data_IF_202388238284
#
_entry.id   IF_202388238284
#
_cell.length_a   1.000
_cell.length_b   1.000
_cell.length_c   1.000
_cell.angle_alpha   90.00
_cell.angle_beta   90.00
_cell.angle_gamma   90.00
#
_symmetry.space_group_name_H-M   'P 1'
#
loop_
_entity.id
_entity.type
_entity.pdbx_description
1 polymer ?
#
# COMPACT_ATOMS: atom_id res chain seq x y z
N UNK A 1 -4.33 17.28 14.14
CA UNK A 1 -3.48 16.90 13.51
C UNK A 1 -4.76 15.99 12.64
N UNK A 2 -4.80 15.45 11.62
CA UNK A 2 -5.24 14.29 10.88
C UNK A 2 -5.23 12.63 11.92
N UNK A 3 -6.46 11.77 11.93
CA UNK A 3 -5.99 10.69 12.57
C UNK A 3 -6.40 9.52 11.56
N UNK A 4 -5.28 8.57 11.34
CA UNK A 4 -5.56 7.77 11.00
C UNK A 4 -5.91 6.26 11.89
N UNK A 5 -7.19 5.43 11.07
CA UNK A 5 -7.73 4.52 11.99
C UNK A 5 -7.55 3.12 10.94
N UNK A 6 -7.26 1.87 11.30
CA UNK A 6 -6.80 0.83 11.03
C UNK A 6 -7.82 0.05 11.74
N UNK A 7 -8.76 -1.00 10.91
CA UNK A 7 -9.95 -1.17 11.57
C UNK A 7 -9.79 -3.08 11.00
N UNK A 8 -10.55 -4.28 10.94
CA UNK A 8 -10.73 -5.41 10.35
C UNK A 8 -12.48 -5.54 10.54
N UNK A 9 -13.21 -5.29 9.38
CA UNK A 9 -14.84 -5.80 9.28
C UNK A 9 -14.60 -7.06 9.09
N UNK A 10 -15.75 -8.00 9.47
CA UNK A 10 -16.23 -9.26 8.73
C UNK A 10 -17.58 -9.02 7.63
N UNK A 11 -17.51 -9.37 6.94
CA UNK A 11 -18.54 -9.68 5.60
C UNK A 11 -18.83 -10.67 5.13
N UNK A 12 -20.07 -11.27 5.26
CA UNK A 12 -20.12 -12.98 4.95
C UNK A 12 -19.69 -13.28 3.51
N UNK A 13 -19.85 -13.10 2.83
CA UNK A 13 -19.39 -12.87 1.37
C UNK A 13 -17.92 -12.32 0.98
N UNK A 14 -17.05 -11.87 1.97
CA UNK A 14 -15.83 -11.58 1.64
C UNK A 14 -14.92 -11.90 2.77
N UNK A 15 -15.40 -12.31 4.14
CA UNK A 15 -14.32 -12.35 5.00
C UNK A 15 -14.01 -11.15 6.04
N UNK A 16 -12.81 -11.16 6.23
CA UNK A 16 -11.89 -10.11 6.87
C UNK A 16 -12.05 -9.48 6.25
N UNK A 17 -12.09 -7.72 6.00
CA UNK A 17 -11.91 -6.91 5.13
C UNK A 17 -11.02 -5.95 6.12
N UNK A 18 -9.96 -6.04 5.85
CA UNK A 18 -8.48 -4.73 6.37
C UNK A 18 -9.30 -3.54 5.93
N UNK A 19 -9.31 -2.15 6.50
CA UNK A 19 -9.77 -1.10 5.79
C UNK A 19 -8.86 0.05 7.18
N UNK A 20 -8.45 1.12 6.14
CA UNK A 20 -7.73 2.14 6.53
C UNK A 20 -8.57 3.74 6.29
N UNK A 21 -8.72 3.78 7.41
CA UNK A 21 -9.67 5.24 7.12
C UNK A 21 -8.80 6.44 7.76
N UNK A 22 -9.08 7.88 7.35
CA UNK A 22 -8.49 9.05 7.44
C UNK A 22 -9.11 9.64 8.10
N UNK A 23 -9.20 10.70 8.97
CA UNK A 23 -10.54 11.42 9.95
C UNK A 23 -9.80 12.84 9.59
N UNK A 24 -10.53 13.76 9.42
CA UNK A 24 -9.94 14.92 9.61
C UNK A 24 -9.94 15.19 10.83
N UNK A 25 -9.44 16.49 11.28
CA UNK A 25 -9.58 17.16 12.61
C UNK A 25 -10.47 18.57 12.17
N UNK A 26 -12.30 18.12 13.09
CA UNK A 26 -13.23 18.79 12.87
C UNK A 26 -13.12 19.62 14.66
N UNK A 27 -13.08 20.89 14.70
CA UNK A 27 -12.50 21.78 15.85
C UNK A 27 -13.91 21.57 16.86
N UNK A 28 -15.06 21.62 16.00
CA UNK A 28 -16.30 21.60 16.88
C UNK A 28 -16.93 20.96 17.01
N UNK A 29 -16.83 19.36 15.93
CA UNK A 29 -17.83 18.36 15.99
C UNK A 29 -17.25 16.69 16.48
N UNK A 30 -17.89 16.22 17.14
CA UNK A 30 -17.25 14.66 17.68
C UNK A 30 -17.25 13.23 16.65
N UNK A 31 -16.12 12.89 16.87
CA UNK A 31 -15.82 11.98 15.80
C UNK A 31 -17.24 11.01 15.03
N UNK A 32 -17.74 11.11 13.82
CA UNK A 32 -18.57 10.26 13.38
C UNK A 32 -17.39 9.15 12.52
N UNK A 33 -18.38 7.72 12.27
CA UNK A 33 -17.51 6.93 11.10
C UNK A 33 -17.50 7.57 9.72
N UNK A 34 -18.73 8.14 9.80
CA UNK A 34 -19.17 8.60 8.11
C UNK A 34 -18.11 10.38 7.46
N UNK A 35 -17.13 10.68 8.57
CA UNK A 35 -16.51 11.70 8.29
C UNK A 35 -14.96 11.16 8.04
N UNK A 36 -14.82 9.72 7.93
CA UNK A 36 -13.51 8.92 7.77
C UNK A 36 -13.49 8.57 6.27
N UNK A 37 -12.58 9.23 5.46
CA UNK A 37 -12.06 9.04 4.12
C UNK A 37 -11.52 7.25 3.93
N UNK A 38 -12.01 7.05 3.29
CA UNK A 38 -11.55 5.22 3.20
C UNK A 38 -10.26 5.72 2.49
N UNK A 39 -8.71 5.22 3.08
CA UNK A 39 -7.73 5.39 2.41
C UNK A 39 -7.57 4.10 1.54
N UNK A 40 -7.24 3.19 1.98
CA UNK A 40 -7.65 1.75 1.45
C UNK A 40 -8.76 0.85 2.74
N UNK A 41 -8.60 -0.47 1.37
CA UNK A 41 -9.31 -1.10 1.61
C UNK A 41 -8.92 -2.97 0.95
N UNK A 42 -8.95 -3.87 1.56
CA UNK A 42 -8.44 -5.16 1.17
C UNK A 42 -9.17 -6.32 1.65
N UNK A 43 -9.41 -7.20 1.10
CA UNK A 43 -10.14 -8.11 1.13
C UNK A 43 -9.63 -9.91 0.98
N UNK A 44 -8.57 -9.76 -0.22
CA UNK A 44 -7.46 -10.48 -0.60
C UNK A 44 -7.04 -11.78 0.25
N UNK A 45 -6.84 -12.65 0.78
CA UNK A 45 -6.62 -13.09 1.71
C UNK A 45 -4.93 -13.06 1.91
N UNK A 46 -4.12 -13.27 0.61
CA UNK A 46 -2.79 -13.02 0.15
C UNK A 46 -2.37 -11.83 0.58
N UNK A 47 -3.16 -10.88 0.23
CA UNK A 47 -2.66 -9.46 0.30
C UNK A 47 -3.10 -8.78 1.98
N UNK A 48 -4.37 -9.42 2.71
CA UNK A 48 -4.39 -9.15 3.90
C UNK A 48 -2.93 -10.29 4.80
N UNK A 49 -2.86 -10.94 4.27
CA UNK A 49 -2.02 -12.31 5.22
C UNK A 49 -0.54 -11.03 4.81
N UNK A 50 -0.19 -10.26 3.96
CA UNK A 50 1.02 -9.29 3.83
C UNK A 50 0.98 -8.36 4.44
N UNK A 51 -0.12 -7.87 4.31
CA UNK A 51 -0.76 -6.90 5.11
C UNK A 51 -0.72 -6.25 6.67
N UNK A 52 -1.11 -8.02 7.30
CA UNK A 52 -0.69 -8.00 8.63
C UNK A 52 0.71 -8.39 9.00
N UNK A 53 1.57 -8.78 8.69
CA UNK A 53 3.19 -8.45 8.44
C UNK A 53 3.07 -7.33 8.73
N UNK A 54 3.13 -6.60 7.75
CA UNK A 54 3.43 -5.22 7.51
C UNK A 54 3.04 -4.07 8.49
N UNK A 55 1.72 -4.43 8.84
CA UNK A 55 1.12 -3.86 10.15
C UNK A 55 2.27 -4.10 11.58
N UNK A 56 2.12 -4.84 11.35
CA UNK A 56 2.28 -5.33 13.22
C UNK A 56 3.24 -4.40 13.99
N UNK A 57 4.26 -3.95 13.04
CA UNK A 57 5.17 -2.76 13.83
C UNK A 57 4.60 -1.41 14.29
N UNK A 58 3.21 -1.78 13.43
CA UNK A 58 2.91 -0.08 13.39
C UNK A 58 1.42 -0.08 14.87
N UNK A 59 0.78 -1.11 14.80
CA UNK A 59 0.45 -2.01 15.51
C UNK A 59 0.53 -2.33 17.37
N UNK A 60 1.58 -2.57 17.18
CA UNK A 60 2.30 -2.00 18.33
C UNK A 60 2.74 -1.07 18.83
N UNK A 61 3.01 -0.08 17.97
CA UNK A 61 3.12 1.67 18.42
C UNK A 61 1.77 2.25 18.06
N UNK A 62 0.63 1.63 18.53
CA UNK A 62 -0.57 2.31 18.33
C UNK A 62 -1.40 3.28 19.39
N UNK A 63 -1.77 4.11 19.18
CA UNK A 63 -1.70 5.72 19.82
C UNK A 63 -2.93 4.87 20.78
N UNK A 64 -4.10 4.78 20.66
CA UNK A 64 -4.90 4.18 21.30
C UNK A 64 -6.15 3.19 20.26
N UNK A 65 -6.78 2.13 21.22
CA UNK A 65 -6.70 1.80 21.96
C UNK A 65 -5.06 0.78 22.43
N UNK A 66 -4.67 0.24 23.86
CA UNK A 66 -3.94 -0.29 23.84
C UNK A 66 -3.23 -0.82 22.46
N UNK A 67 -1.04 -1.41 22.39
CA UNK A 67 -0.91 -1.97 21.23
C UNK A 67 -1.49 -3.17 21.42
N UNK A 68 -1.28 -3.85 19.90
CA UNK A 68 -2.00 -5.13 19.83
C UNK A 68 -0.86 -5.81 18.97
N UNK A 69 -0.65 -7.26 18.94
CA UNK A 69 -0.32 -7.91 17.58
C UNK A 69 -1.13 -7.99 16.74
N UNK A 70 -0.66 -8.36 15.27
CA UNK A 70 -1.56 -8.53 14.13
C UNK A 70 -1.87 -9.83 13.67
N UNK A 71 -1.73 -10.61 15.30
CA UNK A 71 -2.84 -11.96 15.11
C UNK A 71 -3.36 -11.75 15.68
N UNK A 72 -3.88 -10.91 16.85
CA UNK A 72 -4.77 -10.68 17.70
C UNK A 72 -5.78 -9.54 17.03
N UNK A 73 -5.38 -8.87 16.13
CA UNK A 73 -5.98 -7.91 15.35
C UNK A 73 -7.18 -8.22 14.34
N UNK A 74 -8.09 -8.73 14.54
CA UNK A 74 -8.88 -9.09 13.83
C UNK A 74 -10.45 -8.47 14.07
N UNK A 75 -11.80 -8.93 12.94
CA UNK A 75 -12.90 -8.17 13.08
C UNK A 75 -13.59 -7.92 14.92
N UNK A 76 -12.92 -9.10 15.46
CA UNK A 76 -13.59 -8.34 17.14
C UNK A 76 -12.77 -7.37 17.70
N UNK A 77 -11.41 -6.82 17.37
CA UNK A 77 -10.64 -6.01 17.88
C UNK A 77 -11.20 -4.65 17.89
N UNK A 78 -11.34 -3.98 18.88
CA UNK A 78 -11.69 -2.40 18.52
C UNK A 78 -10.34 -1.36 17.81
N UNK A 79 -10.96 -1.04 16.61
CA UNK A 79 -10.00 -0.22 15.81
C UNK A 79 -8.93 0.53 16.14
N UNK A 80 -7.79 0.45 15.92
CA UNK A 80 -6.72 0.81 16.15
C UNK A 80 -6.42 2.51 15.45
N UNK A 81 -6.16 3.31 16.73
CA UNK A 81 -5.42 4.84 16.23
C UNK A 81 -4.47 4.85 15.97
N UNK A 82 -3.52 4.93 14.42
CA UNK A 82 -1.98 4.79 14.36
C UNK A 82 -1.38 6.29 14.39
N UNK A 83 0.02 6.29 14.41
CA UNK A 83 0.69 7.35 14.36
C UNK A 83 0.33 8.19 13.26
N UNK A 84 0.33 9.63 12.82
CA UNK A 84 0.09 9.83 11.46
C UNK A 84 1.06 9.31 10.74
N UNK A 85 2.54 8.90 10.72
CA UNK A 85 2.90 8.39 10.00
C UNK A 85 2.91 7.15 9.45
N UNK A 86 2.71 6.05 10.49
CA UNK A 86 2.30 4.86 10.40
C UNK A 86 1.07 4.48 9.22
N UNK A 87 0.27 6.22 9.68
CA UNK A 87 -1.21 5.65 9.02
C UNK A 87 -0.81 6.04 7.51
N UNK A 88 0.13 6.74 6.71
CA UNK A 88 0.64 7.32 5.66
C UNK A 88 1.39 6.00 5.23
N UNK A 89 2.31 5.70 5.74
CA UNK A 89 3.25 4.42 5.17
C UNK A 89 1.71 3.04 4.89
N UNK A 90 0.64 3.15 5.67
CA UNK A 90 0.27 1.75 5.57
C UNK A 90 -1.02 2.03 4.01
N UNK A 91 -1.46 3.64 4.04
CA UNK A 91 -2.20 3.81 2.83
C UNK A 91 -0.99 3.51 1.55
N UNK A 92 -0.01 3.94 2.01
CA UNK A 92 0.94 3.56 0.19
C UNK A 92 0.79 2.32 0.34
N UNK A 93 0.60 1.54 1.47
CA UNK A 93 0.84 -0.48 1.54
C UNK A 93 -0.52 -0.80 0.75
N UNK A 94 -1.94 -0.68 1.10
CA UNK A 94 -2.77 -0.67 0.55
C UNK A 94 -3.00 -0.32 -0.55
N UNK A 95 -2.31 0.86 -1.41
CA UNK A 95 -1.96 0.91 -2.73
C UNK A 95 -1.53 -0.02 -3.38
N UNK A 96 -0.56 -0.21 -2.62
CA UNK A 96 0.69 -1.11 -3.78
C UNK A 96 -0.14 -2.95 -3.78
N UNK A 97 -0.56 -2.91 -2.22
CA UNK A 97 -1.41 -4.26 -2.25
C UNK A 97 -1.84 -4.99 -3.50
N UNK A 98 -2.83 -4.25 -4.23
CA UNK A 98 -3.21 -4.63 -5.05
C UNK A 98 -2.22 -4.92 -6.61
N UNK A 99 -1.11 -4.59 -6.56
CA UNK A 99 -0.35 -4.55 -7.67
C UNK A 99 1.05 -5.38 -7.68
N UNK A 100 1.58 -5.41 -5.99
CA UNK A 100 2.36 -6.14 -6.16
C UNK A 100 2.40 -7.67 -5.86
N UNK A 101 3.40 -8.58 -6.92
CA UNK A 101 3.73 -9.50 -6.31
C UNK A 101 4.32 -9.95 -5.38
N UNK A 102 4.45 -11.56 -4.92
CA UNK A 102 5.11 -12.02 -3.42
C UNK A 102 6.22 -11.75 -3.34
N UNK A 103 6.93 -11.72 -4.18
CA UNK A 103 8.75 -11.64 -4.13
C UNK A 103 8.48 -9.68 -4.21
N UNK A 104 8.08 -8.94 -4.80
CA UNK A 104 8.30 -7.20 -4.97
C UNK A 104 7.28 -6.95 -3.12
N UNK A 105 6.33 -7.36 -2.74
CA UNK A 105 5.78 -6.91 -1.30
C UNK A 105 6.77 -7.73 -0.07
N UNK A 106 7.90 -8.14 -0.49
CA UNK A 106 8.99 -8.73 0.57
C UNK A 106 9.83 -7.46 0.73
N UNK A 107 10.44 -6.76 -0.14
CA UNK A 107 10.93 -5.72 -0.78
C UNK A 107 10.60 -4.97 -0.23
N UNK A 108 9.29 -4.23 -1.18
CA UNK A 108 8.31 -3.36 -0.58
C UNK A 108 8.37 -2.94 1.05
N UNK A 109 7.94 -4.13 1.81
CA UNK A 109 7.72 -4.32 3.07
C UNK A 109 9.20 -3.48 3.57
N UNK A 110 10.03 -4.25 3.65
CA UNK A 110 11.48 -4.37 4.23
C UNK A 110 12.00 -2.77 3.82
N UNK A 111 11.62 -2.14 3.04
CA UNK A 111 11.93 -0.69 2.46
C UNK A 111 11.05 0.46 3.02
N UNK A 112 9.57 -0.07 3.34
CA UNK A 112 8.73 1.06 3.75
C UNK A 112 9.07 1.56 5.24
N UNK A 113 9.42 1.10 6.30
CA UNK A 113 9.49 1.51 7.35
C UNK A 113 10.93 2.15 7.29
N UNK A 114 11.39 2.01 6.66
CA UNK A 114 13.23 2.98 6.25
C UNK A 114 12.77 3.91 5.77
N UNK A 115 11.64 4.48 4.71
CA UNK A 115 11.66 6.02 4.05
C UNK A 115 11.04 6.74 5.41
N UNK A 116 11.93 7.99 4.89
CA UNK A 116 12.17 9.25 5.57
C UNK A 116 10.75 10.05 5.74
N UNK A 117 9.86 10.34 6.67
CA UNK A 117 8.66 10.85 7.18
C UNK A 117 8.03 11.80 6.10
N UNK A 118 9.05 12.65 4.91
CA UNK A 118 9.21 13.44 4.14
C UNK A 118 8.83 12.70 2.98
N UNK A 119 9.69 11.73 2.40
CA UNK A 119 8.94 11.14 1.66
C UNK A 119 7.85 10.35 1.39
N UNK A 120 7.62 9.62 2.57
CA UNK A 120 6.49 9.09 2.17
C UNK A 120 4.85 10.33 2.49
N UNK A 121 5.47 11.43 3.29
CA UNK A 121 4.24 12.30 2.82
C UNK A 121 4.63 13.46 1.58
N UNK A 122 5.32 13.29 1.04
CA UNK A 122 4.91 13.53 -0.67
C UNK A 122 4.38 12.74 -1.43
N UNK A 123 5.01 11.53 -1.78
CA UNK A 123 3.82 10.28 -1.94
C UNK A 123 2.36 10.45 -1.71
N UNK A 124 2.26 10.00 0.13
CA UNK A 124 1.05 10.64 0.37
C UNK A 124 0.19 11.61 0.21
N UNK A 125 0.40 12.78 -0.04
CA UNK A 125 -0.07 13.80 -0.71
C UNK A 125 -0.25 13.79 -2.09
N UNK A 126 1.00 13.39 -3.11
CA UNK A 126 -0.07 13.26 -4.32
C UNK A 126 -0.72 12.10 -4.95
N UNK A 127 -0.85 10.76 -4.35
CA UNK A 127 -1.47 9.81 -4.20
C UNK A 127 -3.28 9.93 -3.50
N UNK A 128 -3.38 10.51 -2.33
CA UNK A 128 -4.31 11.05 -1.36
C UNK A 128 -4.78 11.95 -1.12
N UNK A 129 -4.06 13.15 -1.71
CA UNK A 129 -4.26 14.44 -1.63
C UNK A 129 -4.41 15.40 -3.24
N UNK A 130 -4.96 16.67 -2.70
CA UNK A 130 -5.23 17.08 -4.46
C UNK A 130 -5.87 16.73 -5.92
N UNK A 131 -5.95 17.29 -6.47
CA UNK A 131 -6.58 17.40 -7.92
C UNK A 131 -5.65 16.33 -8.56
N UNK A 132 -4.61 15.42 -8.69
CA UNK A 132 -4.00 14.74 -9.30
C UNK A 132 -3.87 13.54 -8.32
N UNK A 133 -4.54 13.24 -7.89
CA UNK A 133 -4.33 11.93 -6.96
C UNK A 133 -4.92 10.96 -8.34
N UNK A 134 -5.18 10.61 -9.32
CA UNK A 134 -5.42 9.54 -10.36
C UNK A 134 -4.26 9.42 -10.74
N UNK A 135 -3.32 10.81 -11.17
CA UNK A 135 -1.84 10.53 -11.86
C UNK A 135 -1.11 10.11 -10.54
N UNK A 136 -1.24 10.30 -9.33
CA UNK A 136 0.19 10.12 -8.31
C UNK A 136 0.12 8.72 -7.95
N UNK A 137 -1.61 7.67 -8.29
CA UNK A 137 -1.41 6.39 -7.93
C UNK A 137 -0.96 6.04 -9.60
N UNK A 138 -1.24 6.39 -10.32
CA UNK A 138 -0.74 6.16 -11.74
C UNK A 138 1.31 5.86 -11.42
N UNK A 139 1.32 7.14 -11.28
CA UNK A 139 2.98 6.81 -11.10
C UNK A 139 3.43 5.84 -9.91
N UNK A 140 2.93 6.46 -8.99
CA UNK A 140 3.39 5.08 -7.99
C UNK A 140 3.11 3.46 -8.90
N UNK A 141 1.65 3.46 -9.09
CA UNK A 141 1.75 1.39 -9.47
C UNK A 141 2.83 1.50 -10.71
N UNK A 142 2.96 2.62 -11.61
CA UNK A 142 4.02 2.15 -13.00
C UNK A 142 5.44 1.99 -12.01
N UNK A 143 5.97 3.09 -10.86
CA UNK A 143 7.40 2.53 -10.54
C UNK A 143 7.57 1.80 -9.70
N UNK A 144 6.67 0.91 -9.11
CA UNK A 144 6.31 -0.23 -8.10
C UNK A 144 6.35 -1.81 -9.05
N UNK A 145 5.58 -1.34 -10.51
CA UNK A 145 5.92 -2.52 -11.12
C UNK A 145 6.89 -2.68 -12.93
N UNK A 146 7.53 -1.40 -12.43
CA UNK A 146 8.23 -1.01 -13.92
C UNK A 146 9.24 -2.53 -13.62
N UNK A 147 9.28 -3.02 -14.68
CA UNK A 147 10.68 -3.82 -14.49
C UNK A 147 11.29 -3.44 -15.67
N UNK A 148 12.53 -2.86 -15.34
CA UNK A 148 13.71 -2.83 -15.95
C UNK A 148 13.66 -3.50 -17.34
N UNK A 149 14.08 -2.98 -18.69
CA UNK A 149 14.58 -3.93 -20.01
C UNK A 149 15.69 -4.34 -19.49
N UNK A 150 16.18 -5.45 -18.99
CA UNK A 150 17.20 -6.16 -19.01
C UNK A 150 18.19 -5.67 -19.94
N UNK A 151 19.55 -5.02 -19.49
CA UNK A 151 20.33 -4.39 -20.39
C UNK A 151 20.90 -6.15 -21.47
N UNK A 152 20.70 -7.08 -21.23
CA UNK A 152 20.72 -8.38 -21.83
C UNK A 152 20.25 -8.40 -22.91
N UNK A 153 18.66 -7.91 -23.32
CA UNK A 153 18.22 -7.70 -24.75
C UNK A 153 18.59 -6.86 -25.95
N UNK A 154 19.65 -5.74 -25.51
CA UNK A 154 20.80 -5.13 -26.49
C UNK A 154 21.13 -6.10 -27.31
N UNK A 155 21.53 -7.12 -26.93
CA UNK A 155 22.74 -7.70 -28.11
C UNK A 155 22.19 -8.66 -28.95
N UNK A 156 20.89 -9.28 -28.68
CA UNK A 156 19.90 -10.25 -29.95
C UNK A 156 19.83 -9.05 -30.94
N UNK A 157 21.02 -8.27 -31.53
CA UNK A 157 20.76 -8.25 -33.29
C UNK A 157 20.15 -9.68 -34.01
N UNK A 158 19.30 -9.73 -34.96
CA UNK A 158 19.08 -10.62 -35.54
C UNK A 158 20.37 -10.62 -37.13
N UNK A 159 20.91 -11.52 -36.57
CA UNK A 159 21.93 -12.13 -37.64
C UNK A 159 21.27 -11.98 -38.90
N UNK A 160 21.89 -11.13 -40.10
CA UNK A 160 21.08 -11.01 -41.12
C UNK A 160 21.92 -12.57 -41.66
N UNK A 161 20.09 -13.20 -42.29
CA UNK A 161 20.70 -14.40 -43.20
C UNK A 161 21.61 -13.89 -44.45
N UNK A 162 22.32 -13.74 -44.32
CA UNK A 162 22.95 -13.63 -45.72
C UNK A 162 22.69 -14.61 -47.09
N UNK A 163 21.59 -14.31 -47.69
CA UNK A 163 21.06 -14.56 -49.12
C UNK A 163 22.59 -14.78 -49.75
N UNK A 164 23.01 -16.33 -49.53
CA UNK A 164 24.37 -16.88 -50.26
C UNK A 164 23.26 -17.57 -51.58
N UNK A 165 23.62 -17.18 -52.72
CA UNK A 165 23.32 -17.63 -54.05
C UNK A 165 24.18 -18.65 -54.56
N UNK A 166 23.99 -19.66 -54.99
CA UNK A 166 23.99 -20.65 -55.75
C UNK A 166 23.20 -21.00 -56.92
N UNK A 167 23.31 -20.58 -58.38
CA UNK A 167 23.71 -20.63 -59.88
C UNK A 167 24.85 -21.28 -59.79
N UNK A 168 25.10 -22.07 -61.21
CA UNK A 168 24.15 -22.17 -62.37
C UNK A 168 23.81 -23.90 -61.96
#
# INVERSE_FOLDING_TARGET
>A
MERYRLRVRHEPKRGSIWELKLFPQHPFHGFREADGQLLGSCSKPEAVLWLRHLAEPFLLRAEAPEPITAEKFGPQAEPRWLKPEDGMRLALAFSAARYLEPKQRRLFRDRLDELPSEVVLYWFTLCFYGHRRSAGRAALRTLLTYEEPGRDQADERPKASRRGGKKP
#
